data_IF_493797448036
#
_entry.id   IF_493797448036
#
_cell.length_a   1.000
_cell.length_b   1.000
_cell.length_c   1.000
_cell.angle_alpha   90.00
_cell.angle_beta   90.00
_cell.angle_gamma   90.00
#
_symmetry.space_group_name_H-M   'P 1'
#
loop_
_entity.id
_entity.type
_entity.pdbx_description
1 polymer ?
#
# COMPACT_ATOMS: atom_id res chain seq x y z
N UNK A 1 -7.46 -25.99 -6.60
CA UNK A 1 -7.86 -24.91 -5.88
C UNK A 1 -7.83 -25.29 -4.49
N UNK A 2 -6.85 -24.79 -3.56
CA UNK A 2 -6.72 -24.41 -2.76
C UNK A 2 -7.76 -23.73 -1.76
N UNK A 3 -7.73 -23.86 -0.23
CA UNK A 3 -8.81 -23.54 0.68
C UNK A 3 -8.23 -22.50 0.88
N UNK A 4 -8.72 -20.98 0.50
CA UNK A 4 -7.84 -19.61 0.90
C UNK A 4 -8.85 -19.54 2.38
N UNK A 5 -7.97 -19.60 3.30
CA UNK A 5 -8.23 -19.33 5.01
C UNK A 5 -8.55 -18.27 5.52
N UNK A 6 -7.54 -17.17 4.12
CA UNK A 6 -7.84 -15.66 4.76
C UNK A 6 -8.02 -14.84 3.71
N UNK A 7 -8.92 -13.73 4.11
CA UNK A 7 -9.63 -13.15 2.59
C UNK A 7 -9.56 -12.03 3.37
N UNK A 8 -8.47 -10.63 3.07
CA UNK A 8 -9.32 -9.00 3.70
C UNK A 8 -9.24 -7.84 1.92
N UNK A 9 -10.14 -7.10 2.34
CA UNK A 9 -10.56 -6.15 1.59
C UNK A 9 -9.57 -5.17 1.78
N UNK A 10 -8.68 -4.36 1.45
CA UNK A 10 -7.63 -3.25 1.29
C UNK A 10 -8.42 -2.33 0.45
N UNK A 11 -8.73 -1.17 1.44
CA UNK A 11 -8.41 0.20 1.28
C UNK A 11 -7.75 1.27 1.17
N UNK A 12 -7.37 1.69 -0.52
CA UNK A 12 -6.39 2.67 -0.77
C UNK A 12 -7.37 3.98 -1.16
N UNK A 13 -6.56 5.10 0.28
CA UNK A 13 -6.87 6.46 -0.35
C UNK A 13 -5.64 7.17 -1.40
N UNK A 14 -6.52 7.90 -2.41
CA UNK A 14 -5.79 9.34 -3.25
C UNK A 14 -3.90 8.90 -2.80
N UNK A 15 -3.43 9.56 -3.93
CA UNK A 15 -2.14 9.47 -3.53
C UNK A 15 -1.52 11.09 -3.57
N UNK A 16 -1.58 11.32 -2.38
CA UNK A 16 -1.04 12.29 -1.54
C UNK A 16 0.38 12.92 -1.72
N UNK A 17 0.84 14.10 -2.10
CA UNK A 17 2.16 14.43 -2.81
C UNK A 17 2.93 15.09 -1.98
N UNK A 18 4.02 15.06 -1.71
CA UNK A 18 4.76 15.97 -1.60
C UNK A 18 5.18 17.22 -1.04
N UNK A 19 4.88 17.70 -2.76
CA UNK A 19 4.56 19.07 -2.94
C UNK A 19 3.10 19.86 -2.37
N UNK A 20 2.60 19.11 -1.85
CA UNK A 20 1.00 19.84 -1.06
C UNK A 20 0.51 18.60 0.07
N UNK A 21 1.70 18.61 1.16
CA UNK A 21 1.92 18.59 2.28
C UNK A 21 0.37 18.23 3.17
N UNK A 22 -0.55 19.65 2.89
CA UNK A 22 -1.43 20.42 3.72
C UNK A 22 -2.46 19.26 3.45
N UNK A 23 -2.79 18.69 2.09
CA UNK A 23 -3.83 17.95 2.07
C UNK A 23 -4.18 16.41 2.23
N UNK A 24 -2.94 15.91 2.51
CA UNK A 24 -2.88 14.84 3.60
C UNK A 24 -2.78 15.05 5.22
N UNK A 25 -2.71 16.39 5.70
CA UNK A 25 -3.13 16.73 6.86
C UNK A 25 -4.85 17.38 7.10
N UNK A 26 -4.85 17.57 6.22
CA UNK A 26 -6.20 17.99 6.00
C UNK A 26 -7.23 16.68 6.20
N UNK A 27 -6.84 15.98 5.47
CA UNK A 27 -7.67 14.72 5.29
C UNK A 27 -7.57 14.17 6.38
N UNK A 28 -6.20 13.83 7.50
CA UNK A 28 -5.91 12.84 8.28
C UNK A 28 -7.20 13.59 9.60
N UNK A 29 -7.19 14.85 9.47
CA UNK A 29 -8.02 15.52 10.47
C UNK A 29 -9.26 15.59 10.06
N UNK A 30 -9.50 15.24 9.13
CA UNK A 30 -11.49 15.29 8.75
C UNK A 30 -11.88 14.25 9.50
N UNK A 31 -12.96 14.85 10.53
CA UNK A 31 -13.52 13.87 11.01
C UNK A 31 -14.71 12.95 10.39
N UNK A 32 -14.84 13.20 9.39
CA UNK A 32 -15.56 12.76 8.04
C UNK A 32 -15.24 12.02 7.07
N UNK A 33 -13.59 11.22 7.57
CA UNK A 33 -12.91 10.22 6.36
C UNK A 33 -12.39 9.11 7.79
N UNK A 34 -11.77 8.54 7.17
CA UNK A 34 -11.41 7.12 7.87
C UNK A 34 -10.39 8.01 8.84
N UNK A 35 -10.69 6.90 9.73
CA UNK A 35 -9.76 7.63 11.21
C UNK A 35 -8.17 7.43 10.86
N UNK A 36 -7.74 7.93 11.26
CA UNK A 36 -5.76 8.04 11.16
C UNK A 36 -5.46 7.09 11.67
N UNK A 37 -5.74 6.26 12.99
CA UNK A 37 -5.18 5.49 13.37
C UNK A 37 -5.68 3.99 12.89
N UNK A 38 -6.54 3.98 11.37
CA UNK A 38 -6.72 2.70 11.08
C UNK A 38 -6.01 2.39 9.65
N UNK A 39 -4.87 3.37 9.70
CA UNK A 39 -4.04 3.35 8.60
C UNK A 39 -3.20 2.05 8.32
N UNK A 40 -2.85 1.52 8.34
CA UNK A 40 -1.27 0.26 8.21
C UNK A 40 -0.77 0.01 7.30
N UNK A 41 -0.76 0.70 6.00
CA UNK A 41 -0.30 0.40 4.95
C UNK A 41 -0.02 2.20 4.38
N UNK A 42 1.36 1.75 3.80
CA UNK A 42 1.18 2.90 2.47
C UNK A 42 2.40 2.48 1.74
N UNK A 43 2.10 3.33 0.45
CA UNK A 43 2.82 2.90 -0.70
C UNK A 43 3.66 3.92 -1.62
N UNK A 44 4.95 4.23 -1.25
CA UNK A 44 5.40 5.70 -2.10
C UNK A 44 6.02 5.12 -3.41
N UNK A 45 5.52 6.14 -4.36
CA UNK A 45 6.19 5.92 -5.53
C UNK A 45 6.62 7.83 -6.01
N UNK A 46 8.04 7.82 -6.56
CA UNK A 46 8.30 8.97 -7.13
C UNK A 46 9.85 9.03 -7.68
N UNK A 47 10.40 10.10 -7.36
CA UNK A 47 11.72 10.50 -8.12
C UNK A 47 12.88 10.02 -6.93
N UNK A 48 14.02 9.54 -7.26
CA UNK A 48 15.18 9.45 -5.92
C UNK A 48 15.59 10.64 -6.04
N UNK A 49 16.10 10.79 -4.95
CA UNK A 49 17.18 11.84 -4.80
C UNK A 49 18.87 11.51 -4.52
N UNK A 50 19.47 12.01 -5.09
CA UNK A 50 20.55 12.23 -4.74
C UNK A 50 21.45 12.60 -6.57
N UNK A 51 22.74 12.50 -6.40
CA UNK A 51 23.90 12.96 -7.64
C UNK A 51 23.41 11.67 -8.40
N UNK A 52 23.55 11.43 -10.01
CA UNK A 52 23.42 11.02 -10.54
C UNK A 52 22.23 10.38 -10.74
N UNK A 53 21.40 10.67 -10.32
CA UNK A 53 19.66 10.20 -10.55
C UNK A 53 18.59 11.33 -11.21
N UNK A 54 18.15 11.09 -12.25
CA UNK A 54 17.40 11.94 -12.41
C UNK A 54 16.05 12.48 -11.96
N UNK A 55 15.81 13.63 -12.38
CA UNK A 55 14.96 14.61 -12.06
C UNK A 55 13.34 14.02 -12.12
N UNK A 56 13.07 13.40 -13.34
CA UNK A 56 12.21 13.45 -13.79
C UNK A 56 11.68 11.78 -13.95
N UNK A 57 12.73 10.82 -13.84
CA UNK A 57 12.19 9.48 -13.50
C UNK A 57 11.71 9.24 -12.43
N UNK A 58 10.21 8.45 -12.75
CA UNK A 58 9.42 8.15 -11.16
C UNK A 58 9.66 6.36 -11.22
N UNK A 59 10.53 6.34 -11.33
CA UNK A 59 11.24 4.37 -11.10
C UNK A 59 11.65 4.35 -9.58
N UNK A 60 11.50 4.73 -8.75
CA UNK A 60 11.39 4.78 -7.06
C UNK A 60 10.45 4.80 -6.51
N UNK A 61 10.29 3.49 -5.55
CA UNK A 61 8.90 3.02 -4.97
C UNK A 61 9.58 2.30 -3.69
N UNK A 62 8.12 2.20 -3.08
CA UNK A 62 8.32 1.69 -1.78
C UNK A 62 7.16 1.28 -0.82
N UNK A 63 7.16 0.49 -0.34
CA UNK A 63 5.90 -0.49 0.26
C UNK A 63 6.06 -0.39 1.78
N UNK A 64 5.50 0.22 2.72
CA UNK A 64 5.60 0.32 4.02
C UNK A 64 4.47 -0.07 4.94
N UNK A 65 5.04 -0.47 6.01
CA UNK A 65 3.85 -0.45 6.98
C UNK A 65 3.46 0.26 8.32
N UNK A 66 2.55 0.29 8.65
CA UNK A 66 2.37 0.90 10.34
C UNK A 66 1.90 -0.39 11.14
N UNK A 67 2.59 -0.44 12.30
CA UNK A 67 1.51 -1.42 13.42
C UNK A 67 0.75 -0.61 14.73
N UNK A 68 1.87 0.30 14.77
CA UNK A 68 1.60 0.75 16.10
C UNK A 68 -0.16 1.67 16.33
N UNK A 69 -0.32 1.71 17.44
CA UNK A 69 -1.19 1.99 18.04
C UNK A 69 -1.74 3.69 17.60
N UNK A 70 -0.68 4.15 17.43
CA UNK A 70 -0.32 5.62 16.84
C UNK A 70 -1.29 6.11 15.81
N UNK A 71 -1.06 7.35 15.49
CA UNK A 71 -1.68 7.67 13.95
C UNK A 71 -0.38 7.17 13.13
N UNK A 72 -1.24 7.19 11.72
CA UNK A 72 -0.20 7.11 10.88
C UNK A 72 0.85 8.38 10.12
N UNK A 73 0.38 9.48 10.98
CA UNK A 73 1.28 10.28 10.95
C UNK A 73 2.70 10.28 11.58
N UNK A 74 2.50 9.49 12.88
CA UNK A 74 3.83 8.80 13.51
C UNK A 74 4.80 8.38 12.97
N UNK A 75 4.02 7.72 11.89
CA UNK A 75 5.29 7.01 10.50
C UNK A 75 5.33 8.02 9.35
N UNK A 76 4.39 8.77 8.75
CA UNK A 76 4.74 9.10 7.32
C UNK A 76 5.07 10.31 7.78
N UNK A 77 6.32 10.74 8.13
CA UNK A 77 6.52 11.93 8.35
C UNK A 77 8.11 12.78 7.60
N UNK A 78 8.16 13.96 7.62
CA UNK A 78 9.62 14.08 7.62
C UNK A 78 11.08 13.61 7.61
N UNK A 79 11.01 13.08 8.89
CA UNK A 79 11.91 12.17 9.60
C UNK A 79 11.82 10.60 8.86
N UNK A 80 10.93 10.13 8.16
CA UNK A 80 10.53 9.19 7.65
C UNK A 80 12.23 8.84 6.64
N UNK A 81 12.75 7.61 7.36
CA UNK A 81 14.21 7.07 6.80
C UNK A 81 14.20 7.22 4.58
N UNK A 82 13.12 6.29 4.77
CA UNK A 82 12.94 5.79 2.99
C UNK A 82 12.37 6.88 2.47
N UNK A 83 11.16 7.45 3.30
CA UNK A 83 10.42 8.78 2.44
C UNK A 83 11.70 10.13 2.36
N UNK A 84 12.73 10.28 3.16
CA UNK A 84 13.33 11.33 2.40
C UNK A 84 14.86 10.76 1.74
N UNK A 85 14.63 9.79 1.19
CA UNK A 85 15.18 9.39 0.43
C UNK A 85 14.61 9.53 -1.76
N UNK A 86 13.60 9.89 -1.14
CA UNK A 86 12.69 10.84 -2.60
C UNK A 86 13.04 12.30 -2.60
N UNK A 87 12.97 12.49 -3.80
CA UNK A 87 13.03 14.03 -3.99
C UNK A 87 11.23 14.57 -3.81
N UNK A 88 10.89 13.92 -4.86
CA UNK A 88 9.12 14.02 -4.85
C UNK A 88 8.69 12.65 -5.21
N UNK A 89 7.36 12.83 -3.78
CA UNK A 89 6.17 11.69 -4.05
C UNK A 89 5.05 11.54 -4.18
N UNK A 90 4.35 10.64 -4.79
CA UNK A 90 2.94 10.36 -4.24
C UNK A 90 2.92 9.25 -3.40
N UNK A 91 1.62 9.45 -2.28
CA UNK A 91 1.80 8.43 -1.01
C UNK A 91 0.36 7.75 -1.42
N UNK A 92 0.06 6.72 -0.96
CA UNK A 92 -1.09 5.96 -1.02
C UNK A 92 -1.25 5.48 0.88
N UNK A 93 -2.26 5.91 1.11
CA UNK A 93 -2.37 4.73 2.46
C UNK A 93 -3.69 4.09 2.32
N UNK A 94 -3.20 3.15 3.26
CA UNK A 94 -3.85 2.00 3.36
C UNK A 94 -4.47 1.20 4.49
N UNK A 95 -5.78 0.43 4.23
CA UNK A 95 -6.61 0.55 5.69
C UNK A 95 -7.43 -1.03 5.30
N UNK A 96 -7.61 -2.14 5.83
CA UNK A 96 -8.18 -3.09 6.08
C UNK A 96 -9.90 -2.54 6.31
N UNK A 97 -10.99 -3.09 5.46
CA UNK A 97 -12.07 -2.54 5.20
C UNK A 97 -12.67 -3.07 6.34
N UNK A 98 -12.17 -4.05 7.15
CA UNK A 98 -12.62 -4.19 8.83
C UNK A 98 -11.48 -4.24 9.77
N UNK A 99 -11.86 -3.65 10.06
CA UNK A 99 -11.04 -3.03 11.73
C UNK A 99 -10.57 -3.95 12.63
N UNK A 100 -11.61 -5.28 12.44
CA UNK A 100 -11.03 -6.46 13.43
C UNK A 100 -10.03 -7.20 12.68
N UNK A 101 -9.70 -6.96 11.24
CA UNK A 101 -8.52 -7.72 10.99
C UNK A 101 -6.98 -6.89 11.29
N UNK A 102 -6.78 -5.87 11.79
CA UNK A 102 -5.79 -4.87 11.64
C UNK A 102 -4.82 -5.62 13.56
N UNK A 103 -4.98 -6.70 13.19
CA UNK A 103 -3.71 -7.33 14.12
C UNK A 103 -2.33 -7.10 13.77
N UNK A 104 -1.38 -6.95 14.30
CA UNK A 104 -0.06 -7.21 13.87
C UNK A 104 0.62 -8.32 13.16
N UNK A 105 -0.05 -9.51 13.36
CA UNK A 105 0.25 -10.82 12.45
C UNK A 105 -0.72 -10.75 11.13
N UNK A 106 -1.49 -10.43 10.83
CA UNK A 106 -2.57 -9.63 9.66
C UNK A 106 -1.60 -8.42 8.86
N UNK A 107 -1.47 -7.72 9.36
CA UNK A 107 -0.64 -6.63 8.72
C UNK A 107 0.84 -6.83 8.29
N UNK A 108 1.65 -7.77 9.07
CA UNK A 108 2.60 -8.40 8.48
C UNK A 108 2.56 -9.43 7.47
N UNK A 109 1.60 -9.94 7.61
CA UNK A 109 1.34 -11.56 6.57
C UNK A 109 1.14 -10.35 5.29
N UNK A 110 -0.09 -9.18 5.03
CA UNK A 110 -0.20 -8.49 3.82
C UNK A 110 1.11 -7.85 3.62
N UNK A 111 1.79 -7.12 4.40
CA UNK A 111 2.72 -6.37 3.85
C UNK A 111 3.89 -7.49 3.07
N UNK A 112 4.14 -8.57 3.64
CA UNK A 112 5.11 -9.98 3.10
C UNK A 112 4.40 -10.07 1.73
N UNK A 113 3.33 -10.28 1.18
CA UNK A 113 2.27 -10.64 0.48
C UNK A 113 2.68 -9.20 -0.92
N UNK A 114 2.16 -8.34 -0.36
CA UNK A 114 2.89 -7.27 -1.71
C UNK A 114 4.28 -7.52 -2.04
N UNK A 115 4.94 -7.29 -0.78
CA UNK A 115 6.52 -7.36 -1.40
C UNK A 115 6.73 -8.16 -1.99
N UNK A 116 6.50 -9.46 -1.96
CA UNK A 116 7.37 -10.97 -2.51
C UNK A 116 6.13 -10.95 -3.88
N UNK A 117 5.03 -10.22 -3.81
CA UNK A 117 4.24 -10.30 -5.33
C UNK A 117 5.59 -9.15 -6.37
N UNK A 118 5.40 -8.58 -5.54
CA UNK A 118 6.20 -6.60 -6.20
C UNK A 118 7.27 -6.56 -6.23
N UNK A 119 8.34 -7.43 -5.74
CA UNK A 119 9.43 -7.14 -5.34
C UNK A 119 10.28 -6.28 -6.22
N UNK A 120 9.94 -7.23 -7.52
CA UNK A 120 10.72 -6.65 -8.90
C UNK A 120 10.18 -5.20 -9.10
N UNK A 121 9.13 -4.74 -9.07
CA UNK A 121 8.84 -3.13 -9.07
C UNK A 121 9.21 -2.31 -7.57
N UNK A 122 9.80 -2.97 -6.70
CA UNK A 122 9.61 -1.87 -5.75
C UNK A 122 11.11 -2.13 -5.23
N UNK A 123 11.73 -0.78 -5.18
CA UNK A 123 13.09 0.01 -5.02
C UNK A 123 13.99 -0.02 -3.90
N UNK A 124 13.12 -0.01 -2.56
CA UNK A 124 13.77 -0.38 -1.50
C UNK A 124 13.30 -1.41 -0.42
N UNK A 125 12.46 -2.49 -1.05
CA UNK A 125 12.25 -3.77 0.07
C UNK A 125 13.27 -4.85 -0.46
N UNK A 126 14.32 -4.41 -0.33
CA UNK A 126 15.43 -5.66 -0.56
C UNK A 126 15.36 -6.44 0.37
N UNK A 127 15.48 -6.24 1.61
CA UNK A 127 15.99 -6.93 2.96
C UNK A 127 14.86 -8.04 2.97
N UNK A 128 13.39 -7.79 2.69
CA UNK A 128 12.22 -9.28 2.91
C UNK A 128 11.78 -9.93 1.83
N UNK A 129 12.26 -10.07 0.78
CA UNK A 129 12.67 -10.95 -0.39
C UNK A 129 12.57 -12.61 -0.17
N UNK A 130 12.09 -12.99 1.45
CA UNK A 130 12.30 -14.54 1.39
C UNK A 130 11.09 -14.98 2.55
N UNK A 131 10.73 -14.13 2.68
CA UNK A 131 9.15 -14.86 3.86
C UNK A 131 8.22 -15.08 2.93
N UNK A 132 7.74 -15.98 2.96
CA UNK A 132 5.93 -16.50 2.50
C UNK A 132 4.87 -16.37 3.67
N UNK A 133 3.81 -16.15 2.95
CA UNK A 133 2.87 -16.42 4.24
C UNK A 133 2.62 -17.25 4.69
N UNK A 134 2.52 -17.50 6.08
CA UNK A 134 2.08 -18.60 6.58
C UNK A 134 1.08 -19.58 6.35
N UNK A 135 -0.32 -18.62 5.49
CA UNK A 135 -1.49 -19.33 5.23
C UNK A 135 -2.04 -18.86 4.17
N UNK A 136 -2.90 -19.84 3.33
CA UNK A 136 -3.27 -19.15 1.65
C UNK A 136 -3.79 -17.69 2.09
N UNK A 137 -3.73 -16.98 1.35
CA UNK A 137 -4.42 -15.23 1.41
C UNK A 137 -4.52 -14.78 -0.11
N UNK A 138 -5.89 -14.21 0.33
CA UNK A 138 -6.69 -13.32 -0.89
C UNK A 138 -7.09 -12.20 -0.34
N UNK A 139 -6.36 -11.45 -0.99
CA UNK A 139 -6.22 -9.58 -0.78
C UNK A 139 -7.10 -9.19 -2.00
N UNK A 140 -7.91 -8.77 -1.50
CA UNK A 140 -8.52 -7.42 -2.20
C UNK A 140 -8.61 -5.74 -2.40
N UNK A 141 -8.23 -5.17 -3.61
CA UNK A 141 -7.76 -4.05 -3.46
C UNK A 141 -8.74 -2.85 -4.33
N UNK A 142 -9.31 -2.32 -3.17
CA UNK A 142 -9.83 -1.16 -3.49
C UNK A 142 -9.69 0.27 -3.62
N UNK A 143 -9.69 0.52 -4.36
CA UNK A 143 -9.10 2.68 -4.47
C UNK A 143 -10.91 3.37 -3.99
N UNK A 144 -10.48 4.41 -3.27
CA UNK A 144 -11.27 5.92 -2.96
C UNK A 144 -10.63 6.82 -3.15
N UNK A 145 -11.30 8.51 -3.21
CA UNK A 145 -10.91 9.48 -3.03
C UNK A 145 -10.69 10.09 -1.78
N UNK A 146 -10.56 11.08 -1.71
CA UNK A 146 -10.61 11.87 -0.74
C UNK A 146 -11.93 12.16 -0.07
N UNK A 147 -13.13 12.54 -0.76
CA UNK A 147 -14.14 12.04 0.09
C UNK A 147 -15.08 11.15 0.00
N UNK A 148 -14.20 9.87 0.00
CA UNK A 148 -14.29 8.56 0.19
C UNK A 148 -15.60 7.90 -0.73
N UNK A 149 -15.28 8.60 -2.03
CA UNK A 149 -15.86 7.99 -2.63
C UNK A 149 -14.95 6.76 -3.85
N UNK A 150 -15.72 5.49 -4.35
CA UNK A 150 -15.02 4.79 -4.61
C UNK A 150 -14.39 4.88 -6.08
N UNK A 151 -13.06 4.85 -6.27
CA UNK A 151 -12.78 5.18 -8.16
C UNK A 151 -13.73 3.93 -8.43
N UNK A 152 -14.15 4.25 -9.81
CA UNK A 152 -14.78 3.58 -11.17
C UNK A 152 -13.77 2.84 -12.36
N UNK A 153 -13.12 3.96 -12.37
CA UNK A 153 -12.22 3.55 -13.27
C UNK A 153 -10.38 3.84 -12.85
N UNK A 154 -9.79 2.88 -13.18
CA UNK A 154 -8.49 2.50 -12.23
C UNK A 154 -7.33 3.88 -12.96
N UNK A 155 -6.92 4.73 -12.40
CA UNK A 155 -5.81 5.45 -12.74
C UNK A 155 -4.36 4.87 -13.12
N UNK A 156 -3.78 5.22 -14.02
CA UNK A 156 -2.21 4.99 -13.91
C UNK A 156 -1.50 4.76 -13.05
N UNK A 157 -1.54 5.33 -11.65
CA UNK A 157 -0.98 5.53 -10.87
C UNK A 157 -1.68 4.73 -9.73
N UNK A 158 -2.65 4.14 -10.01
CA UNK A 158 -2.79 2.63 -9.21
C UNK A 158 -2.56 1.27 -9.86
N UNK A 159 -2.21 1.30 -11.13
CA UNK A 159 -1.82 0.06 -11.80
C UNK A 159 -0.85 -0.77 -10.84
N UNK A 160 -0.23 -0.26 -10.36
CA UNK A 160 1.10 -0.54 -9.82
C UNK A 160 0.88 -2.10 -8.81
N UNK A 161 -0.33 -1.60 -8.40
CA UNK A 161 -0.95 -3.08 -7.46
C UNK A 161 -2.54 -3.65 -8.29
N UNK A 162 -2.55 -5.13 -8.66
CA UNK A 162 -3.56 -6.05 -8.80
C UNK A 162 -4.76 -5.87 -7.95
N UNK A 163 -6.03 -5.49 -8.64
CA UNK A 163 -7.27 -5.63 -7.79
C UNK A 163 -6.94 -6.77 -7.25
N UNK A 164 -6.51 -8.00 -6.85
CA UNK A 164 -6.48 -9.04 -6.76
C UNK A 164 -5.19 -9.55 -6.26
N UNK A 165 -4.98 -10.34 -5.08
CA UNK A 165 -3.54 -11.17 -4.85
C UNK A 165 -4.06 -12.14 -4.50
N UNK A 166 -3.62 -13.50 -4.64
CA UNK A 166 -3.92 -14.81 -3.89
C UNK A 166 -2.59 -15.20 -3.54
N UNK A 167 -2.53 -15.55 -2.98
CA UNK A 167 -1.21 -16.66 -2.21
C UNK A 167 -1.81 -17.79 -1.97
N UNK A 168 -1.16 -19.07 -2.69
CA UNK A 168 -1.57 -20.31 -2.37
C UNK A 168 -0.49 -20.96 -1.93
N UNK A 169 -0.65 -21.59 -0.58
CA UNK A 169 0.51 -22.16 0.58
C UNK A 169 1.11 -23.35 0.43
N UNK A 170 0.09 -24.13 -0.31
CA UNK A 170 0.74 -25.53 -0.27
C UNK A 170 1.30 -25.65 -1.78
N UNK A 171 1.03 -24.49 -2.95
CA UNK A 171 1.54 -24.87 -3.89
C UNK A 171 3.04 -23.45 -4.09
N UNK A 172 2.83 -22.74 -2.85
CA UNK A 172 4.02 -21.77 -2.61
C UNK A 172 4.09 -20.60 -3.77
N UNK A 173 2.47 -20.26 -4.35
CA UNK A 173 2.30 -19.81 -5.75
C UNK A 173 1.37 -17.99 -5.51
N UNK A 174 2.01 -17.18 -6.35
CA UNK A 174 1.73 -16.09 -5.86
C UNK A 174 0.32 -15.68 -7.33
N UNK A 175 -0.40 -15.50 -7.31
CA UNK A 175 -1.44 -15.06 -8.26
C UNK A 175 -2.09 -13.56 -8.20
N UNK A 176 -2.08 -13.08 -9.28
CA UNK A 176 -2.61 -11.35 -9.56
C UNK A 176 -4.04 -11.34 -10.64
N UNK A 177 -4.99 -10.80 -10.24
CA UNK A 177 -5.92 -10.60 -10.81
C UNK A 177 -6.63 -8.81 -11.19
N UNK A 178 -7.32 -8.93 -12.08
CA UNK A 178 -8.06 -7.62 -12.16
C UNK A 178 -9.86 -8.01 -12.04
N UNK A 179 -10.17 -6.69 -11.45
CA UNK A 179 -11.61 -6.78 -10.93
C UNK A 179 -12.29 -5.95 -12.47
N UNK A 180 -11.99 -6.24 -13.26
CA UNK A 180 -12.51 -5.38 -14.82
C UNK A 180 -13.90 -6.47 -14.65
N UNK A 181 -15.16 -5.68 -14.63
CA UNK A 181 -16.52 -6.17 -15.05
C UNK A 181 -16.92 -6.73 -16.17
N UNK A 182 -16.47 -8.06 -16.40
CA UNK A 182 -17.13 -9.26 -17.56
C UNK A 182 -18.31 -7.84 -17.64
N UNK A 183 -17.73 -7.56 -19.06
CA UNK A 183 -19.62 -7.05 -20.08
C UNK A 183 -19.79 -8.45 -20.64
#
# INVERSE_FOLDING_TARGET
MEDISKTFTIQWVWPFSSSSPQVLKDYLNDPNTCDKHLFSFYYCSGSKKGKGYPIDKMDYSYFGLHKANTPITARVNATHETLSKFREYKLWLGTFSDSSHQTADNIEEVETLFISTYASQLSENVKKTKSSPADSICIINLWYKLDETRWKIKKDEMKIFDDVLIYEKESDTYSVGSLKLVR
#
